data_IF_396765057145
#
_entry.id   IF_396765057145
#
_cell.length_a   1.000
_cell.length_b   1.000
_cell.length_c   1.000
_cell.angle_alpha   90.00
_cell.angle_beta   90.00
_cell.angle_gamma   90.00
#
_symmetry.space_group_name_H-M   'P 1'
#
loop_
_entity.id
_entity.type
_entity.pdbx_description
1 polymer ?
#
# COMPACT_ATOMS: atom_id res chain seq x y z
N UNK A 1 -26.87 43.39 38.00
CA UNK A 1 -26.81 43.68 36.03
C UNK A 1 -25.77 42.81 35.59
N UNK A 2 -24.82 41.85 35.90
CA UNK A 2 -24.44 40.77 35.46
C UNK A 2 -25.18 39.82 35.22
N UNK A 3 -25.96 39.44 36.56
CA UNK A 3 -26.79 38.21 36.65
C UNK A 3 -28.19 38.22 35.73
N UNK A 4 -28.46 39.13 35.68
CA UNK A 4 -29.61 39.38 34.35
C UNK A 4 -29.28 39.22 33.04
N UNK A 5 -27.35 39.15 32.50
CA UNK A 5 -27.60 39.27 31.22
C UNK A 5 -26.90 37.44 30.89
N UNK A 6 -26.53 36.99 32.16
CA UNK A 6 -26.32 35.16 32.31
C UNK A 6 -27.80 34.68 31.79
N UNK A 7 -28.62 35.08 32.63
CA UNK A 7 -29.99 34.33 32.49
C UNK A 7 -30.70 34.90 31.35
N UNK A 8 -31.17 35.67 30.47
CA UNK A 8 -31.15 36.45 29.32
C UNK A 8 -30.39 35.77 28.25
N UNK A 9 -28.82 35.63 27.90
CA UNK A 9 -28.04 34.76 27.05
C UNK A 9 -28.43 33.07 27.47
N UNK A 10 -28.72 32.46 28.42
CA UNK A 10 -28.78 31.23 28.86
C UNK A 10 -30.66 30.89 28.25
N UNK A 11 -31.29 31.49 28.57
CA UNK A 11 -32.86 31.53 27.83
C UNK A 11 -33.00 32.05 26.31
N UNK A 12 -32.02 32.63 25.71
CA UNK A 12 -32.24 32.59 24.01
C UNK A 12 -31.38 31.28 23.56
N UNK A 13 -29.98 30.70 24.43
CA UNK A 13 -29.67 29.55 24.01
C UNK A 13 -30.55 28.64 23.89
N UNK A 14 -31.52 28.24 25.37
CA UNK A 14 -32.60 27.56 25.50
C UNK A 14 -33.61 27.37 24.05
N UNK A 15 -33.98 28.65 23.51
CA UNK A 15 -35.15 29.04 23.07
C UNK A 15 -34.24 28.70 20.91
N UNK A 16 -32.95 29.10 21.04
CA UNK A 16 -32.49 28.48 19.74
C UNK A 16 -32.15 27.29 19.98
N UNK A 17 -31.99 26.21 20.51
CA UNK A 17 -32.02 24.94 20.78
C UNK A 17 -33.69 24.48 20.72
N UNK A 18 -34.70 24.96 21.11
CA UNK A 18 -36.01 24.68 21.22
C UNK A 18 -36.26 24.73 19.73
N UNK A 19 -35.93 25.84 18.49
CA UNK A 19 -36.94 25.77 17.40
C UNK A 19 -35.74 25.45 16.24
N UNK A 20 -34.44 25.45 16.55
CA UNK A 20 -33.52 23.61 15.40
C UNK A 20 -33.74 22.59 16.19
N UNK A 21 -34.77 22.22 17.13
CA UNK A 21 -34.71 20.51 17.78
C UNK A 21 -35.48 19.58 17.06
N UNK A 22 -34.90 19.27 15.62
CA UNK A 22 -34.83 18.11 15.41
C UNK A 22 -33.62 17.83 15.47
N UNK A 23 -33.39 16.71 15.62
CA UNK A 23 -31.92 15.99 15.13
C UNK A 23 -31.64 16.12 14.17
N UNK A 24 -30.54 16.70 13.54
CA UNK A 24 -29.67 16.33 12.94
C UNK A 24 -29.79 14.98 12.80
N UNK A 25 -30.39 14.33 11.74
CA UNK A 25 -29.82 12.77 11.75
C UNK A 25 -28.51 12.42 11.73
N UNK A 26 -27.94 11.78 12.82
CA UNK A 26 -26.72 11.62 12.72
C UNK A 26 -26.72 10.22 11.91
N UNK A 27 -26.71 10.53 10.59
CA UNK A 27 -26.01 10.25 10.00
C UNK A 27 -24.56 10.22 9.75
N UNK A 28 -24.46 9.27 11.29
CA UNK A 28 -23.30 8.47 11.11
C UNK A 28 -23.32 7.07 10.97
N UNK A 29 -21.91 6.99 9.46
CA UNK A 29 -22.03 6.17 9.16
C UNK A 29 -21.46 4.84 10.22
N UNK A 30 -22.92 3.59 10.14
CA UNK A 30 -23.00 2.77 11.40
C UNK A 30 -21.51 1.90 11.47
N UNK A 31 -20.52 1.84 12.70
CA UNK A 31 -19.52 1.04 12.97
C UNK A 31 -19.72 0.00 12.31
N UNK A 32 -18.64 -0.02 11.28
CA UNK A 32 -19.04 -1.77 10.57
C UNK A 32 -17.74 -2.58 11.33
N UNK A 33 -17.99 -3.59 11.92
CA UNK A 33 -17.24 -4.63 11.85
C UNK A 33 -15.97 -5.32 10.76
N UNK A 34 -14.68 -4.31 10.89
CA UNK A 34 -14.01 -4.71 9.77
C UNK A 34 -12.66 -5.92 10.43
N UNK A 35 -12.83 -7.02 8.94
CA UNK A 35 -11.68 -7.64 9.13
C UNK A 35 -10.98 -6.91 8.13
N UNK A 36 -9.16 -6.85 9.15
CA UNK A 36 -7.97 -6.64 7.94
C UNK A 36 -6.91 -7.49 7.57
N UNK A 37 -6.69 -8.50 6.89
CA UNK A 37 -5.69 -9.24 6.73
C UNK A 37 -4.07 -8.90 6.32
N UNK A 38 -3.27 -9.07 7.15
CA UNK A 38 -2.04 -8.31 6.82
C UNK A 38 -1.88 -7.28 7.93
N UNK A 39 -2.48 -6.78 9.00
CA UNK A 39 -2.81 -5.74 9.88
C UNK A 39 -1.59 -5.06 10.35
N UNK A 40 -0.83 -6.08 10.87
CA UNK A 40 0.57 -5.63 11.13
C UNK A 40 1.29 -5.69 9.76
N UNK A 41 1.20 -5.39 8.75
CA UNK A 41 2.20 -4.85 7.72
C UNK A 41 2.41 -3.35 7.63
N UNK A 42 2.69 -3.47 6.56
CA UNK A 42 3.25 -1.45 6.00
C UNK A 42 1.81 -0.77 5.87
N UNK A 43 1.18 -1.15 4.89
CA UNK A 43 -0.12 -0.52 4.94
C UNK A 43 -1.41 -1.21 5.89
N UNK A 44 -1.03 -2.23 6.33
CA UNK A 44 -1.73 -2.73 7.07
C UNK A 44 -2.23 -2.27 8.50
N UNK A 45 -1.21 -1.53 9.62
CA UNK A 45 -1.23 -0.85 10.73
C UNK A 45 -1.36 0.62 10.56
N UNK A 46 -1.11 0.77 9.76
CA UNK A 46 -1.92 2.57 8.86
C UNK A 46 -3.51 2.45 8.92
N UNK A 47 -3.75 1.55 7.86
CA UNK A 47 -5.31 0.89 7.36
C UNK A 47 -5.84 0.70 8.76
N UNK A 48 -5.63 -0.10 9.99
CA UNK A 48 -6.41 -0.80 11.47
C UNK A 48 -6.58 0.96 12.32
N UNK A 49 -5.04 1.51 12.43
CA UNK A 49 -5.42 3.19 12.81
C UNK A 49 -6.83 4.23 12.43
N UNK A 50 -6.27 4.22 11.16
CA UNK A 50 -7.43 4.90 10.43
C UNK A 50 -8.85 4.45 10.80
N UNK A 51 -8.87 3.25 10.48
CA UNK A 51 -10.22 2.63 10.55
C UNK A 51 -11.31 2.54 11.93
N UNK A 52 -9.66 2.73 13.13
CA UNK A 52 -10.66 2.75 14.52
C UNK A 52 -10.66 4.38 14.74
N UNK A 53 -10.02 5.54 14.08
CA UNK A 53 -10.05 6.58 14.08
C UNK A 53 -11.38 7.00 13.45
N UNK A 54 -11.97 6.56 12.31
CA UNK A 54 -13.14 6.52 11.46
C UNK A 54 -14.06 5.71 12.41
N UNK A 55 -14.22 5.19 13.43
CA UNK A 55 -15.15 4.71 14.52
C UNK A 55 -15.49 3.17 13.99
N UNK A 56 -14.78 2.61 13.40
CA UNK A 56 -15.27 1.16 13.26
C UNK A 56 -14.69 0.34 14.32
N UNK A 57 -15.35 -1.00 14.23
CA UNK A 57 -14.32 -2.00 14.88
C UNK A 57 -13.78 -2.90 14.39
N UNK A 58 -12.56 -3.32 14.44
CA UNK A 58 -11.61 -3.60 13.87
C UNK A 58 -11.02 -5.13 14.70
N UNK A 59 -11.03 -6.31 13.89
CA UNK A 59 -10.55 -7.36 13.92
C UNK A 59 -9.28 -7.46 13.00
N UNK A 60 -7.71 -7.97 13.35
CA UNK A 60 -6.45 -7.68 12.72
C UNK A 60 -6.66 -9.37 12.64
N UNK A 61 -5.66 -9.85 11.85
CA UNK A 61 -5.46 -10.92 11.38
C UNK A 61 -4.11 -11.42 10.75
N UNK A 62 -3.20 -11.60 11.05
CA UNK A 62 -1.52 -12.12 10.81
C UNK A 62 -1.70 -13.29 11.11
N UNK A 63 -0.68 -13.85 10.99
CA UNK A 63 0.43 -15.08 11.38
C UNK A 63 0.75 -15.02 12.96
N UNK A 64 0.55 -16.12 14.14
CA UNK A 64 0.57 -15.93 15.82
C UNK A 64 2.46 -16.12 15.28
N UNK A 65 2.95 -15.01 15.46
CA UNK A 65 4.54 -14.99 15.41
C UNK A 65 4.97 -14.10 16.79
N UNK A 66 6.09 -13.91 17.16
CA UNK A 66 6.51 -13.34 18.33
C UNK A 66 6.58 -11.60 17.80
N UNK A 67 7.12 -11.60 16.82
CA UNK A 67 6.84 -10.50 16.01
C UNK A 67 5.24 -9.51 16.28
N UNK A 68 3.89 -10.28 15.82
CA UNK A 68 3.14 -10.05 15.24
C UNK A 68 2.57 -9.92 16.57
N UNK A 69 2.69 -10.74 17.72
CA UNK A 69 2.21 -10.61 19.21
C UNK A 69 2.74 -9.28 19.84
N UNK A 70 3.94 -9.28 19.56
CA UNK A 70 4.86 -7.74 19.92
C UNK A 70 3.87 -6.16 19.24
N UNK A 71 3.67 -6.67 18.31
CA UNK A 71 3.35 -5.48 17.14
C UNK A 71 1.56 -5.11 18.07
N UNK A 72 0.73 -6.19 17.92
CA UNK A 72 -0.63 -6.45 18.50
C UNK A 72 -0.57 -5.28 20.09
N UNK A 73 0.34 -5.33 20.86
CA UNK A 73 0.21 -4.80 22.06
C UNK A 73 0.06 -3.55 22.10
N UNK A 74 0.43 -3.12 20.93
CA UNK A 74 -0.11 -1.33 20.37
C UNK A 74 -1.09 -1.38 19.36
N UNK A 75 -1.90 -2.23 19.46
CA UNK A 75 -3.49 -1.83 18.76
C UNK A 75 -4.05 -0.68 19.39
N UNK A 76 -5.06 0.09 19.01
CA UNK A 76 -5.68 0.94 19.19
C UNK A 76 -7.03 0.26 20.36
N UNK A 77 -7.68 0.54 20.98
CA UNK A 77 -8.67 0.23 21.99
C UNK A 77 -9.99 -0.61 20.98
N UNK A 78 -10.00 0.23 19.76
CA UNK A 78 -11.10 -0.94 19.31
C UNK A 78 -10.88 -1.57 18.61
N UNK A 79 -9.39 -1.64 18.49
CA UNK A 79 -8.68 -2.98 17.38
C UNK A 79 -8.41 -4.10 18.50
N UNK A 80 -8.76 -5.47 17.82
CA UNK A 80 -8.11 -7.24 18.79
C UNK A 80 -7.70 -7.97 17.40
N UNK A 81 -6.40 -8.67 18.24
CA UNK A 81 -5.86 -9.47 17.46
C UNK A 81 -6.55 -10.83 17.05
N UNK A 82 -6.80 -11.30 15.88
CA UNK A 82 -7.61 -12.62 15.95
C UNK A 82 -6.24 -13.14 14.69
N UNK A 83 -5.72 -14.49 15.59
CA UNK A 83 -4.52 -15.10 14.58
C UNK A 83 -4.81 -16.24 13.85
N UNK A 84 -4.21 -16.11 12.11
CA UNK A 84 -4.75 -17.63 11.64
C UNK A 84 -3.83 -17.30 10.69
N UNK A 85 -3.43 -19.08 10.45
CA UNK A 85 -2.65 -18.39 8.90
C UNK A 85 -3.66 -18.81 7.41
N UNK A 86 -3.72 -17.83 7.35
CA UNK A 86 -4.50 -17.70 5.92
C UNK A 86 -4.64 -18.96 4.32
N UNK A 87 -3.13 -19.39 5.02
CA UNK A 87 -2.97 -20.87 4.05
C UNK A 87 -3.28 -22.41 4.19
N UNK A 88 -4.03 -21.90 5.45
CA UNK A 88 -4.87 -22.77 6.23
C UNK A 88 -6.50 -22.71 5.84
N UNK A 89 -7.06 -23.11 5.41
CA UNK A 89 -8.53 -23.35 4.63
C UNK A 89 -9.55 -23.01 6.17
N UNK A 90 -8.88 -24.01 7.37
CA UNK A 90 -9.77 -24.25 8.01
C UNK A 90 -9.79 -23.36 8.94
N UNK A 91 -8.41 -22.72 9.09
CA UNK A 91 -8.06 -21.59 9.99
C UNK A 91 -9.39 -19.97 9.41
N UNK A 92 -9.06 -20.51 8.02
CA UNK A 92 -10.24 -18.73 7.33
C UNK A 92 -11.64 -19.33 7.58
N UNK A 93 -11.88 -20.58 7.19
CA UNK A 93 -13.59 -20.96 7.77
C UNK A 93 -13.97 -20.11 8.88
N UNK A 94 -12.91 -20.79 9.96
CA UNK A 94 -13.08 -20.50 11.86
C UNK A 94 -13.07 -18.81 11.93
N UNK A 95 -12.23 -18.20 11.01
CA UNK A 95 -11.48 -16.94 11.26
C UNK A 95 -12.96 -15.88 10.52
N UNK A 96 -13.66 -16.48 9.53
CA UNK A 96 -14.45 -15.98 9.00
C UNK A 96 -15.94 -15.70 9.73
N UNK A 97 -15.85 -17.23 10.16
CA UNK A 97 -17.33 -17.26 10.76
C UNK A 97 -17.16 -16.93 12.43
N UNK A 98 -15.94 -16.74 13.36
CA UNK A 98 -16.19 -16.11 13.96
C UNK A 98 -16.03 -14.78 14.34
N UNK A 99 -15.59 -13.88 13.48
CA UNK A 99 -15.44 -12.57 13.28
C UNK A 99 -16.72 -12.36 12.89
N UNK A 100 -17.28 -12.86 12.17
CA UNK A 100 -18.92 -12.51 11.46
C UNK A 100 -18.68 -10.41 11.17
N UNK A 101 -17.43 -10.53 9.93
CA UNK A 101 -16.99 -9.36 9.29
C UNK A 101 -18.26 -8.57 8.59
N UNK A 102 -18.30 -7.38 8.59
CA UNK A 102 -19.31 -6.79 7.78
C UNK A 102 -18.41 -6.17 6.57
N UNK A 103 -17.38 -5.89 6.59
CA UNK A 103 -16.63 -5.39 5.51
C UNK A 103 -15.00 -6.63 5.67
N UNK A 104 -14.22 -6.68 4.71
CA UNK A 104 -13.07 -7.57 4.48
C UNK A 104 -11.88 -6.54 3.74
N UNK A 105 -10.95 -6.18 4.54
CA UNK A 105 -9.99 -5.41 3.79
C UNK A 105 -8.85 -6.50 3.51
N UNK A 106 -8.32 -6.81 2.86
CA UNK A 106 -7.87 -7.66 2.27
C UNK A 106 -6.03 -7.39 1.70
N UNK A 107 -4.89 -7.34 2.86
CA UNK A 107 -3.85 -6.39 2.45
C UNK A 107 -2.48 -7.89 2.81
N UNK A 108 -3.04 -8.82 3.27
CA UNK A 108 -2.04 -10.02 3.46
C UNK A 108 -1.42 -10.39 1.65
N UNK A 109 -0.24 -10.07 1.93
CA UNK A 109 0.30 -10.75 0.46
C UNK A 109 1.94 -10.84 0.74
N UNK A 110 2.69 -11.50 -0.07
CA UNK A 110 3.74 -11.87 0.01
C UNK A 110 4.18 -10.56 -1.17
N UNK A 111 5.08 -9.73 -0.60
CA UNK A 111 5.61 -8.61 -1.92
C UNK A 111 7.03 -8.76 -2.64
N UNK A 112 7.35 -7.93 -3.39
CA UNK A 112 8.40 -7.57 -3.63
C UNK A 112 9.66 -7.47 -3.05
N UNK A 113 10.66 -7.48 -2.80
CA UNK A 113 11.59 -8.69 -3.91
C UNK A 113 11.24 -10.07 -3.04
N UNK A 114 10.64 -10.41 -1.72
CA UNK A 114 10.19 -11.68 -1.57
C UNK A 114 9.47 -12.25 -1.79
N UNK A 115 8.83 -12.52 -2.84
CA UNK A 115 8.11 -13.23 -3.50
C UNK A 115 8.84 -13.61 -4.98
N UNK A 116 9.92 -13.00 -5.28
CA UNK A 116 10.71 -13.77 -6.33
C UNK A 116 11.59 -14.76 -5.37
N UNK A 117 11.83 -14.58 -4.23
CA UNK A 117 13.22 -15.71 -3.07
C UNK A 117 12.00 -16.82 -3.01
N UNK A 118 10.81 -16.48 -3.08
CA UNK A 118 9.24 -17.78 -2.52
C UNK A 118 8.67 -17.84 -3.31
N UNK A 119 8.94 -18.34 -4.26
CA UNK A 119 7.51 -17.87 -5.09
C UNK A 119 6.27 -18.95 -5.20
N UNK A 120 6.76 -20.22 -4.83
CA UNK A 120 5.76 -21.33 -4.23
C UNK A 120 4.99 -20.43 -2.71
N UNK A 121 5.56 -20.41 -1.84
CA UNK A 121 4.96 -19.17 -1.17
C UNK A 121 4.43 -17.99 -1.36
N UNK A 122 4.89 -17.41 -1.99
CA UNK A 122 4.14 -16.41 -2.75
C UNK A 122 2.54 -16.87 -3.62
N UNK A 123 2.63 -17.22 -4.24
CA UNK A 123 1.58 -18.38 -4.83
C UNK A 123 0.21 -18.40 -3.65
N UNK A 124 0.49 -19.59 -2.91
CA UNK A 124 -0.06 -20.02 -1.40
C UNK A 124 -0.75 -18.98 -0.98
N UNK A 125 -0.02 -17.76 -0.54
CA UNK A 125 -0.05 -16.71 0.11
C UNK A 125 -1.28 -15.72 -0.94
N UNK A 126 -0.94 -15.24 -1.89
CA UNK A 126 -1.27 -14.48 -2.71
C UNK A 126 -2.51 -14.77 -3.24
N UNK A 127 -2.41 -15.80 -3.77
CA UNK A 127 -4.18 -16.52 -4.62
C UNK A 127 -4.30 -17.99 -3.73
N UNK A 128 -3.60 -18.73 -3.64
CA UNK A 128 -4.81 -19.44 -3.03
C UNK A 128 -5.32 -19.59 -1.47
N UNK A 129 -4.58 -18.31 -0.66
CA UNK A 129 -5.44 -17.97 0.85
C UNK A 129 -6.54 -17.08 0.39
N UNK A 130 -6.09 -15.92 -0.51
CA UNK A 130 -7.20 -15.30 -1.24
C UNK A 130 -8.59 -16.26 -1.58
N UNK A 131 -8.17 -16.64 -2.45
CA UNK A 131 -9.80 -18.15 -2.86
C UNK A 131 -9.82 -18.70 -1.73
N UNK A 132 -9.74 -18.96 -0.60
CA UNK A 132 -9.86 -19.09 0.10
C UNK A 132 -10.84 -18.17 1.22
N UNK A 133 -10.10 -17.13 1.37
CA UNK A 133 -10.94 -16.03 1.90
C UNK A 133 -12.33 -15.91 1.09
N UNK A 134 -12.22 -15.91 -0.11
CA UNK A 134 -13.47 -15.18 -1.05
C UNK A 134 -14.83 -16.17 -0.64
N UNK A 135 -14.08 -17.41 -0.47
CA UNK A 135 -14.99 -18.67 -0.63
C UNK A 135 -15.91 -18.74 1.19
N UNK A 136 -14.90 -18.55 2.24
CA UNK A 136 -15.37 -18.69 3.17
C UNK A 136 -16.41 -17.25 3.34
N UNK A 137 -15.79 -16.07 2.78
CA UNK A 137 -16.90 -14.86 2.67
C UNK A 137 -18.35 -14.70 2.29
N UNK A 138 -18.42 -15.24 0.86
CA UNK A 138 -19.80 -15.88 0.19
C UNK A 138 -20.37 -16.88 0.96
N UNK A 139 -19.41 -17.83 1.82
CA UNK A 139 -20.35 -18.66 2.64
C UNK A 139 -21.07 -18.52 4.07
N UNK A 140 -21.05 -16.97 4.34
CA UNK A 140 -21.29 -16.28 5.43
C UNK A 140 -22.73 -15.98 5.25
N UNK A 141 -23.35 -16.31 6.39
CA UNK A 141 -25.29 -15.66 6.44
C UNK A 141 -25.26 -14.90 5.87
N UNK A 142 -24.16 -13.59 6.08
CA UNK A 142 -23.92 -11.93 5.72
C UNK A 142 -23.25 -11.38 5.12
N UNK A 143 -23.13 -12.05 3.94
CA UNK A 143 -21.64 -11.84 3.04
C UNK A 143 -21.00 -10.56 2.79
N UNK A 144 -19.98 -9.97 3.56
CA UNK A 144 -19.43 -9.13 3.79
C UNK A 144 -18.70 -8.18 2.27
N UNK A 145 -19.02 -6.79 2.66
CA UNK A 145 -18.23 -6.31 1.27
C UNK A 145 -16.73 -7.08 1.17
N UNK A 146 -15.83 -6.85 0.06
CA UNK A 146 -14.79 -7.21 0.12
C UNK A 146 -13.60 -6.51 -0.67
N UNK A 147 -12.77 -5.35 0.28
CA UNK A 147 -11.88 -4.96 -0.74
C UNK A 147 -10.48 -5.14 -0.27
N UNK A 148 -10.31 -5.38 -2.00
CA UNK A 148 -8.73 -5.79 -2.35
C UNK A 148 -7.70 -5.02 -2.41
N UNK A 149 -6.41 -5.38 -1.67
CA UNK A 149 -5.20 -4.59 -2.45
C UNK A 149 -4.52 -5.13 -3.47
N UNK A 150 -4.98 -4.51 -4.75
CA UNK A 150 -4.05 -5.32 -5.83
C UNK A 150 -2.62 -4.10 -5.96
N UNK A 151 -2.43 -4.47 -7.50
CA UNK A 151 -1.03 -3.19 -7.75
C UNK A 151 -0.99 -2.67 -9.15
N UNK A 152 -0.29 -1.66 -9.49
CA UNK A 152 0.07 -1.31 -10.73
C UNK A 152 0.74 -2.56 -11.63
N UNK A 153 1.38 -3.52 -10.73
CA UNK A 153 2.25 -4.47 -11.12
C UNK A 153 1.12 -5.28 -12.52
N UNK A 154 -0.16 -4.79 -12.25
CA UNK A 154 -1.17 -5.38 -13.26
C UNK A 154 -0.84 -5.18 -14.55
N UNK A 155 -0.02 -3.90 -14.82
CA UNK A 155 -0.12 -3.41 -16.18
C UNK A 155 1.41 -3.77 -17.20
N UNK A 156 2.18 -4.58 -16.61
CA UNK A 156 3.34 -5.20 -16.98
C UNK A 156 4.38 -4.09 -16.82
N UNK A 157 5.55 -4.28 -17.98
CA UNK A 157 6.55 -3.76 -18.14
C UNK A 157 6.18 -2.70 -19.06
N UNK A 158 6.48 -1.29 -18.33
CA UNK A 158 5.92 -0.20 -19.52
C UNK A 158 7.29 1.10 -19.81
N UNK A 159 7.61 1.16 -21.35
CA UNK A 159 8.13 2.18 -21.90
C UNK A 159 8.06 3.46 -21.72
N UNK A 160 8.42 4.72 -20.90
CA UNK A 160 7.67 5.88 -20.97
C UNK A 160 8.02 6.59 -22.13
N UNK A 161 8.90 6.16 -22.71
CA UNK A 161 9.69 6.88 -24.09
C UNK A 161 8.64 6.44 -25.23
N UNK A 162 7.80 5.26 -25.28
CA UNK A 162 6.95 4.94 -26.06
C UNK A 162 5.33 4.94 -25.42
N UNK A 163 4.93 5.04 -24.62
CA UNK A 163 3.92 5.51 -23.82
C UNK A 163 3.57 6.56 -23.16
N UNK A 164 3.76 8.05 -23.27
CA UNK A 164 3.66 9.53 -22.45
C UNK A 164 2.49 9.36 -21.80
N UNK A 165 1.62 8.29 -21.88
CA UNK A 165 0.36 8.55 -20.95
C UNK A 165 0.06 8.53 -20.14
N UNK A 166 -0.63 8.02 -19.19
CA UNK A 166 -0.70 8.03 -17.33
C UNK A 166 -0.94 6.59 -17.58
N UNK A 167 -1.52 5.78 -16.73
CA UNK A 167 -2.07 4.43 -16.87
C UNK A 167 -3.29 4.76 -16.42
N UNK A 168 -4.47 3.92 -16.80
CA UNK A 168 -5.91 4.04 -16.60
C UNK A 168 -6.60 2.69 -16.31
N UNK A 169 -7.71 2.51 -15.87
CA UNK A 169 -8.43 1.68 -14.88
C UNK A 169 -8.46 0.20 -16.08
N UNK A 170 -8.55 0.74 -17.38
CA UNK A 170 -8.78 0.44 -18.40
C UNK A 170 -7.66 -0.30 -19.53
N UNK A 171 -6.74 0.27 -19.12
CA UNK A 171 -5.48 0.02 -19.55
C UNK A 171 -5.23 -1.40 -19.87
N UNK A 172 -4.51 -1.97 -20.61
CA UNK A 172 -4.41 -3.57 -20.98
C UNK A 172 -3.49 -3.99 -19.68
N UNK A 173 -4.48 -4.96 -19.51
CA UNK A 173 -3.55 -6.04 -17.83
C UNK A 173 -2.36 -6.79 -19.09
N UNK A 174 -1.07 -6.93 -18.75
CA UNK A 174 -0.23 -7.54 -19.11
C UNK A 174 1.04 -7.64 -17.98
N UNK A 175 0.63 -8.30 -16.94
CA UNK A 175 1.94 -8.82 -15.63
C UNK A 175 3.00 -9.33 -16.69
N UNK A 176 4.54 -8.40 -16.08
CA UNK A 176 5.49 -9.13 -16.45
C UNK A 176 6.00 -9.96 -15.44
N UNK A 177 5.84 -9.96 -14.47
CA UNK A 177 6.24 -10.64 -13.13
C UNK A 177 5.00 -11.42 -12.44
N UNK A 178 5.79 -12.01 -11.49
CA UNK A 178 4.90 -13.39 -10.84
C UNK A 178 3.70 -12.97 -9.84
N UNK A 179 4.27 -11.72 -9.51
CA UNK A 179 3.47 -11.20 -8.40
C UNK A 179 2.12 -9.65 -9.00
N UNK A 180 2.70 -9.44 -9.83
CA UNK A 180 1.47 -8.86 -11.09
C UNK A 180 0.67 -10.22 -11.31
N UNK A 181 1.00 -10.83 -11.95
CA UNK A 181 0.01 -12.23 -12.46
C UNK A 181 -0.61 -12.75 -11.19
N UNK A 182 -0.33 -12.91 -9.94
CA UNK A 182 -0.90 -13.46 -9.03
C UNK A 182 -1.97 -12.37 -8.94
N UNK A 183 -1.92 -10.87 -8.76
CA UNK A 183 -2.88 -10.10 -8.61
C UNK A 183 -3.92 -9.75 -9.42
N UNK A 184 -3.30 -10.15 -10.88
CA UNK A 184 -4.40 -10.45 -11.79
C UNK A 184 -5.22 -11.85 -11.44
N UNK A 185 -4.68 -12.89 -11.33
CA UNK A 185 -5.31 -13.85 -10.91
C UNK A 185 -6.80 -13.79 -9.42
N UNK A 186 -5.86 -12.90 -8.48
CA UNK A 186 -6.70 -12.57 -7.52
C UNK A 186 -8.04 -11.39 -7.95
N UNK A 187 -7.83 -10.38 -8.77
CA UNK A 187 -9.03 -9.61 -9.39
C UNK A 187 -10.27 -10.15 -9.96
N UNK A 188 -9.71 -11.36 -11.08
CA UNK A 188 -10.55 -12.06 -11.71
C UNK A 188 -11.63 -12.92 -10.73
N UNK A 189 -10.88 -13.70 -9.92
CA UNK A 189 -11.25 -14.15 -8.72
C UNK A 189 -12.65 -13.34 -8.04
N UNK A 190 -11.76 -12.14 -7.64
CA UNK A 190 -12.98 -11.29 -6.64
C UNK A 190 -14.03 -10.98 -7.65
N UNK A 191 -13.82 -10.85 -8.77
CA UNK A 191 -14.73 -10.68 -9.79
C UNK A 191 -15.85 -11.40 -10.25
N UNK A 192 -15.44 -12.58 -10.23
CA UNK A 192 -16.72 -13.63 -10.70
C UNK A 192 -17.14 -14.15 -9.23
N UNK A 193 -16.83 -13.68 -7.81
CA UNK A 193 -17.30 -13.88 -7.17
C UNK A 193 -18.88 -13.36 -6.65
N UNK A 194 -19.98 -13.50 -5.76
CA UNK A 194 -20.89 -13.05 -5.25
C UNK A 194 -20.80 -11.75 -4.45
N UNK A 195 -19.39 -11.31 -4.19
CA UNK A 195 -19.30 -10.77 -3.14
C UNK A 195 -19.72 -9.25 -3.70
N UNK A 196 -20.21 -8.22 -3.01
CA UNK A 196 -20.01 -6.21 -3.12
C UNK A 196 -18.68 -6.71 -3.38
N UNK A 197 -17.55 -5.70 -4.01
CA UNK A 197 -16.43 -5.83 -3.85
C UNK A 197 -16.03 -4.54 -4.29
N UNK A 198 -14.68 -3.93 -4.14
CA UNK A 198 -13.79 -2.91 -4.45
C UNK A 198 -12.13 -3.48 -5.00
N UNK A 199 -11.66 -3.22 -5.59
CA UNK A 199 -10.09 -3.33 -6.11
C UNK A 199 -9.22 -2.28 -5.99
N UNK A 200 -8.32 -2.16 -5.23
CA UNK A 200 -7.41 -0.81 -5.18
C UNK A 200 -6.37 -0.98 -5.52
N UNK A 201 -5.95 -1.05 -7.27
CA UNK A 201 -4.43 -0.94 -7.37
C UNK A 201 -3.69 0.22 -7.00
N UNK A 202 -2.83 -0.04 -6.30
CA UNK A 202 -1.55 0.87 -5.56
C UNK A 202 -0.57 0.61 -6.33
N UNK A 203 0.16 2.20 -6.39
CA UNK A 203 1.45 3.10 -6.58
C UNK A 203 2.39 2.31 -6.01
N UNK A 204 3.66 3.08 -5.57
CA UNK A 204 5.04 2.77 -4.73
C UNK A 204 4.43 3.34 -3.61
N UNK A 205 4.12 2.83 -2.85
CA UNK A 205 3.59 3.10 -1.43
C UNK A 205 5.02 3.40 -0.57
N UNK A 206 5.12 4.46 0.08
CA UNK A 206 6.15 5.33 0.54
C UNK A 206 5.76 5.46 2.26
N UNK A 207 6.79 5.29 3.53
CA UNK A 207 6.56 5.87 5.03
C UNK A 207 7.26 6.85 5.06
N UNK A 208 7.13 7.52 6.16
CA UNK A 208 7.83 8.60 6.45
C UNK A 208 8.23 8.26 8.25
N UNK A 209 7.96 6.83 8.25
CA UNK A 209 8.28 6.38 9.54
C UNK A 209 9.29 5.95 9.67
N UNK A 210 10.07 5.72 10.57
CA UNK A 210 11.66 5.36 11.15
C UNK A 210 11.56 3.80 11.18
N UNK A 211 12.10 2.84 10.15
CA UNK A 211 12.41 1.74 10.02
C UNK A 211 10.86 0.96 9.43
N UNK A 212 9.92 1.76 9.43
CA UNK A 212 8.54 0.98 8.53
C UNK A 212 9.21 0.22 7.44
N UNK A 213 10.42 0.77 6.66
CA UNK A 213 10.88 0.42 5.18
C UNK A 213 11.78 -0.51 5.30
N UNK A 214 12.41 -1.82 5.09
CA UNK A 214 13.06 -2.59 5.11
C UNK A 214 14.46 -1.75 4.69
N UNK A 215 15.99 -1.77 5.35
CA UNK A 215 16.77 -1.20 4.41
C UNK A 215 17.92 -2.18 4.47
N UNK A 216 17.24 -3.26 3.83
CA UNK A 216 18.69 -4.60 3.35
C UNK A 216 19.08 -5.01 2.35
N UNK A 217 20.14 -6.08 2.45
CA UNK A 217 21.31 -5.53 1.16
C UNK A 217 20.44 -5.89 -0.01
N UNK A 218 19.33 -6.63 -0.23
CA UNK A 218 18.27 -7.10 -1.21
C UNK A 218 17.46 -6.04 -1.78
N UNK A 219 16.96 -5.44 -0.93
CA UNK A 219 15.93 -3.84 -1.22
C UNK A 219 16.98 -3.08 -1.90
N UNK A 220 18.30 -2.37 -1.52
CA UNK A 220 19.41 -1.69 -1.88
C UNK A 220 19.61 -2.45 -3.23
N UNK A 221 19.87 -3.82 -3.69
CA UNK A 221 20.03 -4.24 -4.71
C UNK A 221 18.81 -4.12 -5.56
N UNK A 222 17.84 -4.48 -5.76
CA UNK A 222 16.18 -4.53 -6.72
C UNK A 222 16.32 -2.96 -6.94
N UNK A 223 16.45 -2.23 -5.86
CA UNK A 223 16.16 -0.48 -5.87
C UNK A 223 17.42 0.10 -7.20
N UNK A 224 18.87 -0.44 -6.91
CA UNK A 224 19.32 -0.18 -7.97
C UNK A 224 19.48 -0.84 -9.06
N UNK A 225 18.54 -2.14 -9.22
CA UNK A 225 18.32 -2.50 -10.74
C UNK A 225 17.37 -1.99 -11.57
N UNK A 226 16.43 -1.12 -11.14
CA UNK A 226 15.30 -0.89 -11.65
C UNK A 226 16.20 0.52 -12.81
N UNK A 227 15.61 0.40 -13.55
CA UNK A 227 15.79 1.65 -15.12
C UNK A 227 15.98 2.89 -14.44
N UNK A 228 16.73 4.15 -14.21
CA UNK A 228 17.11 5.18 -13.38
C UNK A 228 16.08 6.47 -13.64
N UNK A 229 15.31 6.15 -15.47
CA UNK A 229 14.21 7.17 -15.52
C UNK A 229 12.89 6.57 -15.62
N UNK A 230 12.93 5.02 -15.28
CA UNK A 230 11.56 4.96 -15.14
C UNK A 230 10.41 5.74 -14.37
N UNK A 231 9.25 5.42 -14.58
CA UNK A 231 8.22 6.34 -13.78
C UNK A 231 7.46 5.29 -12.58
N UNK A 232 7.77 6.25 -11.79
CA UNK A 232 7.24 5.58 -10.73
C UNK A 232 6.30 6.76 -10.13
N UNK A 233 4.93 6.28 -9.63
CA UNK A 233 3.52 7.36 -8.42
C UNK A 233 3.77 6.35 -7.77
N UNK A 234 4.52 7.15 -6.73
CA UNK A 234 4.42 7.27 -5.05
C UNK A 234 3.41 7.63 -4.33
N UNK A 235 3.31 7.19 -3.31
CA UNK A 235 2.24 7.64 -2.18
C UNK A 235 2.35 7.82 -0.79
N UNK A 236 1.90 8.28 0.35
CA UNK A 236 1.80 8.37 1.37
C UNK A 236 0.79 6.96 2.21
N UNK A 237 1.31 6.42 3.01
CA UNK A 237 1.20 5.17 3.73
C UNK A 237 -0.32 5.24 4.22
N UNK A 238 -0.04 6.92 4.76
CA UNK A 238 -1.50 7.07 5.10
C UNK A 238 -2.70 7.37 4.20
N UNK A 239 -2.43 7.89 3.17
CA UNK A 239 -3.41 8.09 1.98
C UNK A 239 -3.71 6.90 1.46
N UNK A 240 -2.92 6.18 1.63
CA UNK A 240 -3.24 4.07 1.26
C UNK A 240 -4.35 4.00 2.63
N UNK A 241 -4.07 4.26 3.39
CA UNK A 241 -5.29 3.54 4.48
C UNK A 241 -6.12 4.86 4.44
N UNK A 242 -6.25 6.11 4.71
CA UNK A 242 -7.46 6.67 4.06
C UNK A 242 -8.23 5.92 2.88
N UNK A 243 -7.45 5.64 1.88
CA UNK A 243 -7.91 5.07 0.71
C UNK A 243 -9.15 3.90 0.81
N UNK A 244 -8.06 3.19 1.63
CA UNK A 244 -8.72 1.73 1.95
C UNK A 244 -9.75 2.01 3.30
N UNK A 245 -9.65 2.74 3.83
CA UNK A 245 -11.24 3.48 5.11
C UNK A 245 -12.19 4.09 4.35
N UNK A 246 -11.75 4.47 3.56
CA UNK A 246 -13.33 5.31 2.69
C UNK A 246 -13.81 3.84 1.87
N UNK A 247 -12.75 3.32 1.49
CA UNK A 247 -13.62 2.22 0.19
C UNK A 247 -14.49 1.12 1.31
N UNK A 248 -14.66 0.90 2.72
CA UNK A 248 -15.47 0.65 3.07
C UNK A 248 -17.03 0.67 3.17
N UNK A 249 -16.68 2.07 2.94
CA UNK A 249 -18.15 2.49 2.95
C UNK A 249 -18.82 3.19 1.52
N UNK A 250 -18.17 4.18 1.26
CA UNK A 250 -17.87 5.23 -0.46
C UNK A 250 -19.01 3.75 -1.12
N UNK A 251 -19.89 4.67 -1.95
CA UNK A 251 -20.18 4.48 -2.93
C UNK A 251 -19.48 4.06 -4.63
N UNK A 252 -18.82 3.19 -4.45
CA UNK A 252 -17.54 2.48 -5.34
C UNK A 252 -17.77 0.98 -5.66
N UNK A 253 -19.27 0.02 -5.21
CA UNK A 253 -18.79 -1.12 -5.58
C UNK A 253 -18.85 -1.14 -6.92
N UNK A 254 -18.45 -2.72 -7.00
CA UNK A 254 -17.61 -2.71 -8.30
C UNK A 254 -16.47 -2.05 -9.18
N UNK A 255 -16.06 -1.25 -8.43
CA UNK A 255 -14.67 -0.57 -9.19
C UNK A 255 -13.88 -0.91 -9.02
N UNK A 256 -12.58 -0.74 -9.87
CA UNK A 256 -11.37 -0.95 -9.68
C UNK A 256 -10.64 0.76 -9.51
N UNK A 257 -10.28 1.17 -8.22
CA UNK A 257 -9.25 2.37 -8.49
C UNK A 257 -8.07 2.47 -8.23
N UNK A 258 -7.03 3.23 -9.29
CA UNK A 258 -5.85 3.68 -8.65
C UNK A 258 -5.57 4.52 -8.19
N UNK A 259 -4.77 3.93 -7.29
CA UNK A 259 -4.31 4.81 -5.58
C UNK A 259 -2.45 4.99 -5.84
N UNK A 260 -2.51 6.32 -6.20
CA UNK A 260 -1.25 6.97 -6.24
C UNK A 260 -1.58 8.33 -5.33
N UNK A 261 -0.36 9.22 -5.17
CA UNK A 261 -0.37 10.41 -4.49
C UNK A 261 -0.89 11.73 -5.73
N UNK A 262 -0.71 13.08 -5.14
CA UNK A 262 -1.16 13.74 -6.26
C UNK A 262 0.00 13.81 -7.27
N UNK A 263 -0.31 15.11 -7.94
CA UNK A 263 0.80 15.18 -9.02
C UNK A 263 2.28 15.34 -8.49
N UNK A 264 2.39 15.93 -7.28
CA UNK A 264 3.80 15.97 -6.66
C UNK A 264 4.52 14.34 -6.17
N UNK A 265 3.63 13.54 -6.23
CA UNK A 265 4.55 11.78 -6.76
C UNK A 265 4.81 11.19 -7.96
N UNK A 266 4.32 12.34 -8.65
CA UNK A 266 5.01 11.36 -10.78
C UNK A 266 6.43 12.25 -10.31
N UNK A 267 7.21 10.91 -10.57
CA UNK A 267 8.63 10.68 -9.73
C UNK A 267 9.40 9.59 -11.64
N UNK A 268 10.35 10.04 -11.32
CA UNK A 268 11.45 8.83 -12.11
C UNK A 268 11.79 8.60 -10.57
N UNK A 269 12.65 6.46 -10.65
CA UNK A 269 12.92 6.11 -10.02
C UNK A 269 14.00 6.55 -9.53
N UNK A 270 15.30 7.28 -10.11
CA UNK A 270 16.31 7.57 -9.55
C UNK A 270 16.02 9.19 -8.30
N UNK A 271 14.98 9.54 -8.66
CA UNK A 271 14.54 11.13 -7.52
C UNK A 271 13.80 10.22 -6.26
N UNK A 272 13.28 9.30 -6.45
CA UNK A 272 12.81 8.97 -4.81
C UNK A 272 13.73 8.51 -4.17
N UNK A 273 14.72 7.35 -4.91
CA UNK A 273 15.69 7.29 -4.02
C UNK A 273 16.69 8.44 -3.45
N UNK A 274 16.76 9.28 -4.35
CA UNK A 274 17.78 10.25 -3.94
C UNK A 274 17.56 11.08 -2.95
N UNK A 275 15.98 11.53 -3.11
CA UNK A 275 15.18 12.62 -1.82
C UNK A 275 15.21 11.78 -0.77
N UNK A 276 15.05 10.94 -0.94
CA UNK A 276 14.97 9.97 0.78
C UNK A 276 15.95 9.62 1.46
N UNK A 277 17.18 9.38 0.60
CA UNK A 277 18.65 9.43 1.20
C UNK A 277 18.94 10.82 1.59
N UNK A 278 18.58 11.64 0.63
CA UNK A 278 18.72 13.52 1.30
C UNK A 278 18.04 13.74 2.74
N UNK A 279 16.88 13.28 2.81
CA UNK A 279 15.59 13.57 3.88
C UNK A 279 16.25 13.64 5.40
N UNK A 280 17.10 12.06 4.82
CA UNK A 280 17.83 11.39 5.70
C UNK A 280 19.65 11.72 6.33
N UNK A 281 20.20 13.19 5.49
CA UNK A 281 20.84 13.36 5.82
C UNK A 281 22.55 12.75 5.30
N UNK A 282 21.83 11.26 4.23
CA UNK A 282 22.71 10.93 3.09
C UNK A 282 22.74 11.34 1.77
N UNK A 283 23.62 12.28 1.99
CA UNK A 283 23.56 12.60 0.17
C UNK A 283 24.88 12.28 -0.62
N UNK A 284 24.64 11.79 -1.56
CA UNK A 284 25.11 11.54 -2.57
C UNK A 284 26.24 9.40 -2.27
N UNK A 285 25.04 9.17 -1.73
CA UNK A 285 25.61 7.80 -1.27
C UNK A 285 24.74 6.37 -1.80
N UNK A 286 23.74 6.91 -2.63
CA UNK A 286 23.15 5.80 -3.55
C UNK A 286 24.14 5.63 -4.89
N UNK A 287 24.40 4.24 -5.05
CA UNK A 287 25.45 3.60 -6.23
C UNK A 287 24.33 4.42 -7.76
N UNK A 288 24.95 4.45 -8.52
CA UNK A 288 24.66 5.30 -9.70
C UNK A 288 23.92 4.11 -10.33
N UNK A 289 22.94 4.09 -10.99
CA UNK A 289 21.69 2.63 -11.63
C UNK A 289 22.41 3.18 -13.43
N UNK A 290 21.48 2.55 -13.70
CA UNK A 290 21.19 2.72 -15.38
C UNK A 290 19.79 3.46 -15.94
N UNK A 291 20.01 3.91 -16.84
CA UNK A 291 18.18 4.84 -17.81
C UNK A 291 18.46 3.29 -18.19
N UNK A 292 16.69 2.83 -18.52
CA UNK A 292 16.14 2.33 -19.57
C UNK A 292 16.77 2.30 -20.57
N UNK A 293 15.97 1.05 -22.10
CA UNK A 293 16.40 0.84 -22.99
C UNK A 293 15.16 1.69 -23.60
N UNK A 294 15.42 2.69 -24.53
CA UNK A 294 14.48 3.63 -25.01
C UNK A 294 13.59 2.66 -26.28
N UNK A 295 14.79 1.27 -26.84
CA UNK A 295 13.95 0.82 -28.10
C UNK A 295 13.50 -0.30 -27.54
N UNK A 296 13.59 -0.85 -25.85
CA UNK A 296 13.15 -2.38 -25.90
C UNK A 296 11.49 -1.84 -24.74
N UNK A 297 10.74 -2.17 -24.72
CA UNK A 297 9.55 -2.42 -23.82
C UNK A 297 9.33 -3.32 -22.67
N UNK A 298 10.32 -4.51 -22.86
CA UNK A 298 10.34 -5.15 -22.17
C UNK A 298 11.42 -5.21 -20.65
N UNK A 299 12.22 -4.17 -20.92
CA UNK A 299 13.38 -4.02 -20.37
C UNK A 299 13.14 -3.01 -19.17
N UNK A 300 11.48 -2.70 -19.26
CA UNK A 300 11.11 -1.97 -17.70
C UNK A 300 10.95 -2.19 -17.07
N UNK A 301 10.48 -1.59 -15.82
CA UNK A 301 9.78 -2.32 -14.34
C UNK A 301 8.20 -1.98 -14.94
N UNK A 302 7.76 -2.91 -14.04
CA UNK A 302 6.31 -2.72 -13.66
C UNK A 302 5.61 -1.42 -13.12
N UNK A 303 6.07 -0.21 -12.96
CA UNK A 303 5.67 1.10 -12.62
C UNK A 303 5.17 1.68 -13.73
N UNK A 304 4.35 2.99 -13.41
CA UNK A 304 4.12 4.31 -14.46
C UNK A 304 3.34 5.22 -13.27
N UNK A 305 3.37 6.28 -13.98
CA UNK A 305 2.34 7.07 -13.50
C UNK A 305 0.65 6.67 -13.89
N UNK A 306 -0.09 6.64 -12.86
CA UNK A 306 -1.53 6.89 -13.03
C UNK A 306 -2.68 7.76 -12.87
N UNK A 307 -3.66 7.69 -13.25
CA UNK A 307 -4.74 8.37 -13.44
C UNK A 307 -5.31 8.25 -12.14
N UNK A 308 -5.01 8.72 -10.98
CA UNK A 308 -6.02 8.67 -10.00
C UNK A 308 -7.49 9.61 -9.79
N UNK A 309 -7.68 10.61 -10.95
CA UNK A 309 -9.12 11.25 -10.78
C UNK A 309 -10.36 10.78 -10.13
N UNK A 310 -10.56 9.28 -10.45
CA UNK A 310 -11.73 8.71 -10.05
C UNK A 310 -11.44 8.54 -8.46
N UNK A 311 -10.48 8.21 -8.39
CA UNK A 311 -10.36 7.27 -6.86
C UNK A 311 -10.04 8.77 -6.45
N UNK A 312 -9.74 9.60 -6.57
CA UNK A 312 -9.66 10.95 -5.67
C UNK A 312 -11.03 11.95 -5.61
N UNK A 313 -11.63 12.00 -6.63
CA UNK A 313 -13.39 12.39 -6.45
C UNK A 313 -13.79 11.24 -5.85
N UNK A 314 -13.84 9.91 -5.57
CA UNK A 314 -14.61 9.11 -4.73
C UNK A 314 -14.23 8.88 -3.34
N UNK A 315 -12.94 8.51 -3.18
CA UNK A 315 -12.75 8.71 -1.64
C UNK A 315 -11.72 9.50 -0.50
N UNK A 316 -11.33 10.47 -1.54
CA UNK A 316 -11.11 11.92 -1.19
C UNK A 316 -9.76 11.78 -0.46
N UNK A 317 -8.88 10.34 -0.88
CA UNK A 317 -7.81 10.21 0.17
C UNK A 317 -5.91 10.89 0.01
N UNK A 318 -6.05 11.92 -1.10
CA UNK A 318 -4.86 12.06 -1.15
C UNK A 318 -4.62 13.91 0.24
N UNK A 319 -3.68 13.38 1.01
CA UNK A 319 -3.29 14.31 2.12
C UNK A 319 -2.37 14.86 2.19
N UNK A 320 -1.43 13.83 1.55
CA UNK A 320 0.12 14.37 1.96
C UNK A 320 0.90 14.57 0.40
N UNK A 321 1.69 15.66 0.02
CA UNK A 321 2.44 15.85 -0.79
C UNK A 321 3.79 15.58 -0.76
N UNK A 322 4.26 14.93 -1.80
CA UNK A 322 5.89 14.57 -1.86
C UNK A 322 6.66 15.64 -0.87
N UNK A 323 6.42 16.92 -1.36
CA UNK A 323 7.43 17.82 -0.91
C UNK A 323 7.08 17.53 0.76
N UNK A 324 6.12 17.73 1.10
CA UNK A 324 5.28 17.82 3.10
C UNK A 324 6.10 16.35 3.52
N UNK A 325 5.74 15.21 3.07
CA UNK A 325 6.41 13.95 3.27
C UNK A 325 8.05 13.86 3.61
N UNK A 326 8.74 14.86 2.73
CA UNK A 326 10.54 15.00 2.57
C UNK A 326 10.87 15.77 3.70
N UNK A 327 9.90 17.11 4.26
CA UNK A 327 9.92 17.64 4.96
C UNK A 327 10.05 17.21 6.95
N UNK A 328 9.00 16.23 6.81
CA UNK A 328 7.97 15.87 7.92
C UNK A 328 9.68 14.80 8.39
N UNK A 329 9.88 14.50 6.62
CA UNK A 329 11.19 13.00 7.07
C UNK A 329 12.44 13.60 7.77
N UNK A 330 12.36 14.81 7.31
CA UNK A 330 13.87 15.49 7.53
C UNK A 330 13.82 16.01 9.05
N UNK A 331 12.37 16.19 9.45
CA UNK A 331 11.92 16.93 10.89
C UNK A 331 11.88 15.78 11.83
N UNK A 332 11.76 14.25 11.56
CA UNK A 332 12.17 13.31 12.27
C UNK A 332 13.29 12.88 12.58
N UNK A 333 13.85 12.76 11.50
CA UNK A 333 15.80 12.83 11.74
C UNK A 333 16.18 13.79 12.41
N UNK A 334 15.80 14.98 12.10
CA UNK A 334 16.31 16.35 13.24
C UNK A 334 17.53 16.78 12.58
N UNK A 335 18.58 17.28 13.83
CA UNK A 335 20.02 17.18 14.29
C UNK A 335 20.74 15.91 13.97
N UNK A 336 20.56 14.73 14.07
CA UNK A 336 20.92 13.60 13.86
C UNK A 336 21.34 13.13 12.30
N UNK A 337 20.91 14.55 10.98
CA UNK A 337 21.36 14.20 9.58
C UNK A 337 22.31 15.26 10.08
N UNK A 338 23.08 15.59 10.82
CA UNK A 338 24.21 16.24 10.46
C UNK A 338 25.60 15.49 10.81
N UNK A 339 25.66 14.65 11.51
CA UNK A 339 26.56 13.59 12.26
C UNK A 339 26.33 12.38 10.83
N UNK A 340 25.36 12.26 10.00
CA UNK A 340 24.91 11.31 9.09
C UNK A 340 26.04 11.74 7.84
N UNK A 341 26.26 12.78 7.53
CA UNK A 341 27.16 13.44 6.32
C UNK A 341 28.42 12.89 6.86
N UNK A 342 28.72 12.45 7.76
CA UNK A 342 30.16 12.42 7.90
C UNK A 342 30.67 10.68 7.35
N UNK A 343 29.84 9.97 7.62
CA UNK A 343 29.63 8.46 7.20
C UNK A 343 29.12 8.54 5.53
N UNK A 344 28.85 9.51 5.61
CA UNK A 344 28.16 9.36 3.74
C UNK A 344 29.44 8.49 2.82
N UNK A 345 30.51 8.69 2.85
CA UNK A 345 31.99 8.13 1.93
C UNK A 345 31.48 6.67 2.55
N UNK A 346 31.74 6.68 3.70
CA UNK A 346 31.37 4.72 4.38
C UNK A 346 30.37 4.25 3.64
N UNK A 347 29.52 4.82 3.72
CA UNK A 347 28.06 3.97 3.82
C UNK A 347 28.02 3.89 2.08
N UNK A 348 28.40 5.26 1.41
CA UNK A 348 28.69 4.66 -0.69
C UNK A 348 29.20 3.38 -0.51
N UNK A 349 30.44 3.45 -0.05
CA UNK A 349 31.33 2.17 -0.28
C UNK A 349 30.55 1.16 0.36
N UNK A 350 30.26 0.53 1.32
CA UNK A 350 29.57 -0.33 1.51
C UNK A 350 27.74 -0.61 0.46
N UNK A 351 27.33 0.50 -0.37
CA UNK A 351 26.07 0.71 -0.71
C UNK A 351 26.33 0.27 -2.34
N UNK A 352 27.77 0.91 -2.64
CA UNK A 352 28.34 0.30 -3.95
C UNK A 352 28.27 -1.21 -4.41
N UNK A 353 28.58 -2.19 -3.02
CA UNK A 353 28.99 -3.59 -3.34
C UNK A 353 27.88 -4.19 -3.38
N UNK A 354 26.80 -3.43 -3.19
CA UNK A 354 24.90 -4.00 -3.89
C UNK A 354 24.43 -3.62 -4.60
N UNK A 355 25.41 -2.92 -6.01
CA UNK A 355 24.45 -2.08 -6.78
C UNK A 355 24.42 -3.43 -7.88
N UNK A 356 23.24 -3.58 -8.70
CA UNK A 356 22.73 -5.17 -8.99
C UNK A 356 24.32 -4.32 -10.25
N UNK A 357 24.52 -3.67 -11.17
CA UNK A 357 25.16 -3.50 -12.46
C UNK A 357 27.03 -2.78 -11.80
N UNK A 358 27.35 -3.80 -10.63
CA UNK A 358 28.49 -3.12 -10.39
C UNK A 358 29.50 -3.61 -11.57
N UNK A 359 29.98 -5.13 -11.64
CA UNK A 359 30.82 -5.67 -12.65
C UNK A 359 30.06 -5.51 -14.06
N UNK A 360 28.70 -5.61 -14.69
CA UNK A 360 28.27 -5.86 -15.26
C UNK A 360 28.45 -5.13 -16.85
N UNK A 361 28.75 -5.81 -17.52
CA UNK A 361 28.86 -4.74 -19.39
C UNK A 361 27.43 -4.53 -19.42
N UNK A 362 27.54 -3.31 -20.80
CA UNK A 362 26.52 -2.86 -20.59
C UNK A 362 25.81 -1.17 -20.23
N UNK A 363 24.89 -0.44 -21.35
CA UNK A 363 25.02 0.74 -21.29
C UNK A 363 23.22 1.03 -20.52
N UNK A 364 22.23 0.08 -20.57
CA UNK A 364 21.20 0.34 -19.79
C UNK A 364 20.86 -0.76 -18.96
N UNK A 365 19.73 -0.79 -18.74
CA UNK A 365 19.43 -1.50 -17.31
C UNK A 365 19.10 -2.63 -17.75
N UNK A 366 19.09 -4.06 -17.63
CA UNK A 366 18.26 -4.92 -17.21
C UNK A 366 17.86 -5.67 -15.85
N UNK A 367 16.70 -5.19 -15.51
CA UNK A 367 16.14 -5.42 -14.23
C UNK A 367 15.86 -6.78 -14.59
N UNK A 368 15.19 -7.13 -15.34
CA UNK A 368 14.77 -8.85 -15.03
C UNK A 368 16.26 -9.86 -14.89
N UNK A 369 16.94 -9.26 -15.65
CA UNK A 369 18.20 -10.00 -15.55
C UNK A 369 19.00 -10.08 -13.85
N UNK A 370 18.75 -8.91 -13.66
CA UNK A 370 20.01 -8.41 -12.64
C UNK A 370 19.00 -9.63 -11.15
N UNK A 371 17.65 -8.88 -11.06
CA UNK A 371 16.83 -9.30 -10.51
C UNK A 371 16.80 -11.22 -10.21
N UNK A 372 16.98 -11.87 -11.76
CA UNK A 372 16.88 -12.89 -11.45
C UNK A 372 18.18 -14.04 -10.56
N UNK A 373 18.88 -12.89 -11.18
CA UNK A 373 20.93 -13.65 -10.70
C UNK A 373 21.03 -13.78 -9.27
N UNK A 374 20.27 -12.63 -8.67
CA UNK A 374 19.71 -13.08 -6.95
C UNK A 374 19.20 -12.78 -6.00
N UNK A 375 17.86 -12.60 -6.67
CA UNK A 375 16.44 -12.34 -6.20
C UNK A 375 15.52 -13.41 -6.20
N UNK A 376 15.69 -14.45 -7.75
CA UNK A 376 15.20 -15.55 -8.31
C UNK A 376 14.53 -15.53 -9.12
N UNK A 377 13.69 -16.20 -9.47
CA UNK A 377 12.93 -15.99 -11.47
C UNK A 377 11.22 -15.14 -10.92
N UNK A 378 12.05 -14.18 -12.08
CA UNK A 378 10.74 -12.84 -11.51
C UNK A 378 9.06 -13.37 -12.68
N UNK A 379 9.35 -14.30 -13.58
CA UNK A 379 8.55 -14.53 -14.51
C UNK A 379 7.29 -15.01 -14.10
N UNK A 380 6.24 -15.12 -14.47
CA UNK A 380 4.63 -15.55 -14.22
C UNK A 380 4.73 -17.01 -14.31
N UNK A 381 4.41 -17.67 -13.84
CA UNK A 381 4.40 -19.22 -13.53
C UNK A 381 3.65 -19.67 -14.97
N UNK A 382 3.93 -20.56 -15.10
CA UNK A 382 3.60 -21.34 -17.13
C UNK A 382 2.09 -21.26 -17.18
N UNK A 383 1.82 -21.81 -15.55
CA UNK A 383 0.22 -22.13 -14.94
C UNK A 383 -0.70 -20.91 -14.82
N UNK A 384 -0.30 -19.52 -15.26
CA UNK A 384 -0.75 -18.40 -14.65
C UNK A 384 -2.01 -17.80 -16.35
#
# INVERSE_FOLDING_TARGET
MLVNVISMVLSFLENVISVYGEPISDWGTMAEKVLVTGGFGLVGSQTVRRLVDDGHRVVVTDLDTPAQRKAATSLPANAEAHWADLTDKREVDVLVAEVSPTVIVHLAAVILPAAYRHPQLARRVNVDATAALLRAAEASEHPPRFVLASSNAVYGSRNPHRHPDRLRVDSPLQPADLYGAHKVVVENLLRASSLEWVILRLGGVISVEPGAMPFTGDALFFESALPTDGRIHTVDVRDVAAAFAAATTADVAGETLLIAGDDSHLLRQKEVGLALAEARGLSDVLPAGRPGDPDSDENWFVTDWLDTARAQQALKFQHHSWPDMLAEMRAIVGWKRYPMSFVGPVVRQLLKRQAAYRDAPGRYADPWGAIRSRLGEPRPDSSD
#
